data_IF_974852163555
#
_entry.id   IF_974852163555
#
_cell.length_a   1.000
_cell.length_b   1.000
_cell.length_c   1.000
_cell.angle_alpha   90.00
_cell.angle_beta   90.00
_cell.angle_gamma   90.00
#
_symmetry.space_group_name_H-M   'P 1'
#
loop_
_entity.id
_entity.type
_entity.pdbx_description
1 polymer ?
#
# COMPACT_ATOMS: atom_id res chain seq x y z
N UNK A 1 -40.93 21.10 11.68
CA UNK A 1 -38.97 21.41 11.85
C UNK A 1 -38.92 22.54 11.75
N UNK A 2 -38.46 24.04 12.35
CA UNK A 2 -38.28 25.00 11.93
C UNK A 2 -37.12 25.19 11.47
N UNK A 3 -36.89 25.60 10.32
CA UNK A 3 -35.54 25.49 9.32
C UNK A 3 -34.21 26.07 9.71
N UNK A 4 -34.34 26.95 10.96
CA UNK A 4 -33.19 27.96 11.50
C UNK A 4 -33.27 26.55 13.23
N UNK A 5 -33.79 25.86 13.17
CA UNK A 5 -32.97 25.00 13.79
C UNK A 5 -32.40 23.16 13.42
N UNK A 6 -32.60 23.20 12.29
CA UNK A 6 -32.55 22.46 11.72
C UNK A 6 -31.03 23.15 11.01
N UNK A 7 -30.73 24.15 10.49
CA UNK A 7 -29.30 24.29 9.84
C UNK A 7 -28.51 24.60 11.18
N UNK A 8 -29.23 25.07 12.20
CA UNK A 8 -27.99 25.25 13.75
C UNK A 8 -27.25 23.50 13.71
N UNK A 9 -28.60 22.82 14.38
CA UNK A 9 -27.94 21.50 14.26
C UNK A 9 -27.11 20.77 12.89
N UNK A 10 -27.17 21.51 11.95
CA UNK A 10 -26.39 20.30 10.54
C UNK A 10 -25.22 21.29 10.68
N UNK A 11 -24.95 22.60 11.07
CA UNK A 11 -23.87 23.50 11.51
C UNK A 11 -23.08 22.94 12.16
N UNK A 12 -23.67 22.73 13.71
CA UNK A 12 -22.87 22.33 14.75
C UNK A 12 -22.43 21.06 14.53
N UNK A 13 -23.09 19.85 13.76
CA UNK A 13 -22.36 18.78 13.83
C UNK A 13 -20.79 18.73 12.47
N UNK A 14 -21.43 19.38 11.81
CA UNK A 14 -20.09 19.76 10.78
C UNK A 14 -19.05 20.50 11.86
N UNK A 15 -19.34 21.74 12.33
CA UNK A 15 -18.09 22.42 13.32
C UNK A 15 -17.54 21.01 14.05
N UNK A 16 -18.55 20.20 14.55
CA UNK A 16 -17.76 18.87 15.70
C UNK A 16 -16.78 18.65 15.26
N UNK A 17 -17.54 17.83 13.30
CA UNK A 17 -16.76 16.87 12.96
C UNK A 17 -15.68 17.23 12.39
N UNK A 18 -15.13 18.23 11.97
CA UNK A 18 -13.93 19.17 11.72
C UNK A 18 -13.18 19.17 12.99
N UNK A 19 -13.36 19.50 14.00
CA UNK A 19 -12.88 19.40 15.11
C UNK A 19 -11.98 17.98 15.87
N UNK A 20 -13.35 17.39 15.48
CA UNK A 20 -12.80 15.98 15.92
C UNK A 20 -11.97 15.25 15.05
N UNK A 21 -11.69 15.69 13.60
CA UNK A 21 -11.72 14.71 12.46
C UNK A 21 -9.91 15.77 12.76
N UNK A 22 -9.94 16.89 12.80
CA UNK A 22 -8.51 17.66 12.82
C UNK A 22 -7.98 17.46 14.57
N UNK A 23 -8.32 16.88 15.06
CA UNK A 23 -7.66 16.34 16.57
C UNK A 23 -7.49 14.92 16.22
N UNK A 24 -7.92 14.44 15.64
CA UNK A 24 -7.71 12.91 15.21
C UNK A 24 -6.77 12.84 14.34
N UNK A 25 -6.51 13.44 13.35
CA UNK A 25 -5.50 13.71 12.74
C UNK A 25 -3.88 14.39 13.37
N UNK A 26 -3.99 15.21 14.16
CA UNK A 26 -2.92 15.17 15.07
C UNK A 26 -2.72 14.40 16.22
N UNK A 27 -3.46 13.36 16.96
CA UNK A 27 -3.23 12.21 17.84
C UNK A 27 -2.66 11.07 16.88
N UNK A 28 -3.34 10.92 15.73
CA UNK A 28 -2.34 9.57 15.00
C UNK A 28 -1.13 10.32 14.55
N UNK A 29 -0.78 11.02 14.09
CA UNK A 29 0.64 11.90 13.64
C UNK A 29 1.04 11.83 15.02
N UNK A 30 0.93 12.24 16.08
CA UNK A 30 1.75 12.19 17.79
C UNK A 30 1.91 10.58 17.81
N UNK A 31 0.98 9.94 17.41
CA UNK A 31 0.90 8.50 17.99
C UNK A 31 1.06 7.38 17.53
N UNK A 32 0.62 7.76 16.32
CA UNK A 32 0.74 6.55 14.96
C UNK A 32 2.20 5.32 15.49
N UNK A 33 2.56 4.80 15.65
CA UNK A 33 3.58 3.44 16.43
C UNK A 33 4.41 3.10 14.41
N UNK A 34 3.57 3.52 13.91
CA UNK A 34 4.39 3.12 12.67
C UNK A 34 5.29 3.99 12.09
N UNK A 35 4.65 5.48 12.33
CA UNK A 35 5.52 6.45 11.96
C UNK A 35 6.40 7.24 12.83
N UNK A 36 5.84 7.37 14.29
CA UNK A 36 6.70 8.08 15.12
C UNK A 36 7.22 7.68 16.16
N UNK A 37 6.39 6.56 16.73
CA UNK A 37 7.15 5.50 17.67
C UNK A 37 8.49 5.04 17.07
N UNK A 38 8.40 4.12 16.17
CA UNK A 38 9.40 2.82 15.21
C UNK A 38 11.24 4.37 14.94
N UNK A 39 10.46 5.13 13.98
CA UNK A 39 11.26 6.09 13.29
C UNK A 39 12.24 7.03 14.39
N UNK A 40 11.36 7.19 15.58
CA UNK A 40 12.01 8.77 16.18
C UNK A 40 12.89 8.06 16.99
N UNK A 41 13.45 6.80 17.73
CA UNK A 41 14.60 6.12 19.13
C UNK A 41 15.27 5.13 18.39
N UNK A 42 15.17 4.73 17.13
CA UNK A 42 16.07 3.62 16.80
C UNK A 42 16.86 3.93 15.14
N UNK A 43 16.34 4.72 14.72
CA UNK A 43 17.13 5.07 13.19
C UNK A 43 18.03 6.22 13.28
N UNK A 44 18.21 6.91 14.25
CA UNK A 44 18.77 8.13 13.93
C UNK A 44 20.36 7.51 14.31
N UNK A 45 20.73 6.37 15.13
CA UNK A 45 22.05 6.00 15.10
C UNK A 45 22.68 4.97 13.74
N UNK A 46 21.76 4.53 12.82
CA UNK A 46 22.40 4.16 11.65
C UNK A 46 23.36 4.79 10.45
N UNK A 47 24.28 5.45 10.11
CA UNK A 47 24.74 5.63 9.07
C UNK A 47 24.41 4.97 7.65
N UNK A 48 23.40 3.94 8.04
CA UNK A 48 22.54 3.20 6.32
C UNK A 48 21.49 3.93 6.32
N UNK A 49 21.44 4.24 4.65
CA UNK A 49 20.95 5.17 3.01
C UNK A 49 19.42 3.52 3.95
N UNK A 50 18.70 4.17 3.83
CA UNK A 50 17.43 3.83 4.57
C UNK A 50 16.44 3.48 3.09
N UNK A 51 15.84 2.09 3.03
CA UNK A 51 15.37 1.98 1.56
C UNK A 51 13.74 1.64 2.30
N UNK A 52 12.90 1.66 1.77
CA UNK A 52 11.15 1.43 2.05
C UNK A 52 10.76 0.21 0.92
N UNK A 53 10.43 -0.37 1.26
CA UNK A 53 9.22 -1.74 0.47
C UNK A 53 7.90 -1.37 1.21
N UNK A 54 7.13 -0.96 -0.05
CA UNK A 54 6.00 -0.25 -0.14
C UNK A 54 4.91 -0.94 -0.65
N UNK A 55 3.61 -1.24 -0.21
CA UNK A 55 2.93 -2.11 -0.72
C UNK A 55 1.62 -2.88 -0.24
N UNK A 56 0.82 -3.72 -0.97
CA UNK A 56 -0.14 -4.66 -0.12
C UNK A 56 0.17 -5.74 0.86
N UNK A 57 -0.88 -6.43 1.22
CA UNK A 57 -0.13 -7.72 1.73
C UNK A 57 0.42 -8.87 0.86
N UNK A 58 0.63 -8.73 -0.14
CA UNK A 58 0.93 -9.77 -1.16
C UNK A 58 2.85 -9.58 -1.24
N UNK A 59 3.23 -8.32 -0.26
CA UNK A 59 4.73 -7.99 0.17
C UNK A 59 5.04 -8.33 1.00
N UNK A 60 3.96 -9.01 1.98
CA UNK A 60 4.40 -9.39 3.71
C UNK A 60 5.41 -10.59 3.33
N UNK A 61 5.79 -11.62 2.45
CA UNK A 61 6.51 -12.34 3.16
C UNK A 61 7.94 -11.63 2.00
N UNK A 62 8.19 -11.06 1.98
CA UNK A 62 9.37 -10.22 1.95
C UNK A 62 10.07 -9.93 3.07
N UNK A 63 11.20 -10.93 3.46
CA UNK A 63 11.72 -10.75 4.46
C UNK A 63 12.62 -9.85 4.54
N UNK A 64 13.01 -8.53 5.55
CA UNK A 64 13.82 -7.84 5.06
C UNK A 64 14.88 -7.49 5.86
N UNK A 65 15.21 -8.64 7.22
CA UNK A 65 16.18 -9.55 7.82
C UNK A 65 16.65 -10.00 6.80
N UNK A 66 16.47 -11.12 6.15
CA UNK A 66 17.01 -11.77 5.29
C UNK A 66 18.02 -10.63 3.95
N UNK A 67 17.47 -9.58 3.66
CA UNK A 67 17.69 -8.74 2.47
C UNK A 67 18.86 -7.86 3.35
N UNK A 68 18.32 -7.44 4.28
CA UNK A 68 19.91 -6.52 5.47
C UNK A 68 20.66 -7.51 5.56
N UNK A 69 21.56 -8.79 5.63
CA UNK A 69 21.88 -9.65 5.80
C UNK A 69 22.84 -9.53 4.40
N UNK A 70 22.06 -10.10 3.37
CA UNK A 70 22.57 -9.93 2.44
C UNK A 70 23.10 -8.75 1.75
N UNK A 71 22.65 -7.76 2.35
CA UNK A 71 23.42 -6.08 1.95
C UNK A 71 24.39 -5.90 2.88
N UNK A 72 24.51 -6.62 3.96
CA UNK A 72 25.93 -6.60 4.61
C UNK A 72 27.14 -7.33 3.88
N UNK A 73 26.58 -8.40 3.81
CA UNK A 73 27.62 -9.84 3.32
C UNK A 73 28.24 -9.12 1.97
N UNK A 74 27.50 -8.42 1.46
CA UNK A 74 28.14 -7.45 -0.26
C UNK A 74 28.38 -6.25 0.59
N UNK A 75 28.98 -6.00 1.38
CA UNK A 75 29.27 -4.48 2.10
C UNK A 75 28.53 -3.46 0.89
N UNK A 76 27.37 -3.56 1.72
CA UNK A 76 26.77 -2.18 1.00
C UNK A 76 25.99 -1.93 2.20
N UNK A 77 25.94 -0.15 2.12
CA UNK A 77 25.87 0.21 3.55
C UNK A 77 23.81 0.69 3.38
N UNK A 78 23.19 -0.58 3.09
CA UNK A 78 21.45 0.17 2.70
C UNK A 78 20.93 -0.68 3.86
N UNK A 79 19.50 -0.25 4.51
CA UNK A 79 18.54 -0.94 5.56
C UNK A 79 17.60 -0.97 4.42
N UNK A 80 17.23 -1.88 4.44
CA UNK A 80 15.31 -2.19 3.73
C UNK A 80 14.24 -2.44 5.19
N UNK A 81 13.11 -1.49 5.41
CA UNK A 81 12.08 -1.71 5.96
C UNK A 81 10.93 -2.19 5.41
N UNK A 82 10.22 -3.08 5.71
CA UNK A 82 8.90 -3.55 4.86
C UNK A 82 7.81 -2.48 5.26
N UNK A 83 7.21 -1.61 4.55
CA UNK A 83 6.27 -1.23 5.53
C UNK A 83 5.14 -0.96 4.27
N UNK A 84 4.86 -2.29 4.28
CA UNK A 84 3.42 -3.39 3.62
C UNK A 84 2.19 -3.19 4.70
N UNK A 85 0.98 -2.66 3.79
CA UNK A 85 -0.01 -2.55 4.38
C UNK A 85 -0.95 -3.31 4.18
N UNK A 86 -2.28 -3.98 4.65
CA UNK A 86 -3.28 -4.67 4.30
C UNK A 86 -3.65 -3.87 3.46
N UNK A 87 -4.33 -4.42 2.44
CA UNK A 87 -4.83 -3.79 0.91
C UNK A 87 -4.35 -2.90 0.70
N UNK A 88 -3.44 -2.06 0.71
CA UNK A 88 -2.72 -1.18 0.23
C UNK A 88 -3.30 -0.85 -1.48
N UNK A 89 -3.18 0.35 -1.81
CA UNK A 89 -3.70 0.89 -3.01
C UNK A 89 -2.68 1.86 -3.09
N UNK A 90 -2.66 2.73 -4.57
CA UNK A 90 -1.83 3.75 -4.52
C UNK A 90 -2.45 4.78 -3.92
N UNK A 91 -3.97 4.98 -4.11
CA UNK A 91 -4.55 6.03 -3.52
C UNK A 91 -4.57 6.06 -1.93
N UNK A 92 -4.67 4.92 -1.47
CA UNK A 92 -4.48 5.01 0.24
C UNK A 92 -2.99 4.88 0.19
N UNK A 93 -2.26 4.67 -0.55
CA UNK A 93 -0.46 5.12 -0.11
C UNK A 93 -0.05 6.48 -0.58
N UNK A 94 -1.15 7.10 -1.18
CA UNK A 94 -0.73 8.64 -1.30
C UNK A 94 -1.21 9.32 -0.28
N UNK A 95 -2.06 9.00 0.56
CA UNK A 95 -2.14 9.72 2.01
C UNK A 95 -0.95 9.60 3.02
N UNK A 96 -0.16 8.79 2.79
CA UNK A 96 0.53 8.51 3.99
C UNK A 96 1.87 9.11 3.01
N UNK A 97 2.00 9.47 1.97
CA UNK A 97 3.19 9.97 0.93
C UNK A 97 4.32 10.60 1.86
N UNK A 98 3.40 11.79 2.51
CA UNK A 98 4.65 12.83 2.81
C UNK A 98 5.16 12.33 4.10
N UNK A 99 4.58 11.23 5.19
CA UNK A 99 5.09 10.42 6.35
C UNK A 99 6.78 9.47 5.47
N UNK A 100 6.10 9.10 4.70
CA UNK A 100 7.24 8.17 3.57
C UNK A 100 8.38 9.33 3.49
N UNK A 101 8.31 9.92 2.96
CA UNK A 101 8.97 11.20 2.39
C UNK A 101 9.68 11.89 3.61
N UNK A 102 9.22 12.20 4.65
CA UNK A 102 9.79 13.19 6.06
C UNK A 102 10.91 11.85 6.84
N UNK A 103 10.52 10.95 6.34
CA UNK A 103 11.99 10.03 6.80
C UNK A 103 13.28 9.48 5.36
N UNK A 104 13.15 10.56 4.80
CA UNK A 104 14.40 10.86 3.81
C UNK A 104 15.11 9.50 3.63
N UNK A 105 14.27 8.61 2.75
CA UNK A 105 14.36 7.10 2.22
C UNK A 105 15.41 7.50 1.06
N UNK A 106 16.60 6.65 1.02
CA UNK A 106 17.24 6.79 -0.45
C UNK A 106 16.81 5.93 -1.31
N UNK A 107 15.88 4.65 -1.61
CA UNK A 107 15.25 4.45 -2.35
C UNK A 107 13.52 3.97 -1.90
N UNK A 108 12.48 3.73 -2.98
CA UNK A 108 11.67 3.31 -2.16
C UNK A 108 11.42 2.01 -3.52
N UNK A 109 10.88 0.69 -3.21
CA UNK A 109 10.44 -0.32 -4.34
C UNK A 109 9.24 -0.58 -3.54
N UNK A 110 8.15 -0.34 -4.67
CA UNK A 110 6.86 -0.09 -4.28
C UNK A 110 6.35 -1.60 -5.32
N UNK A 111 5.70 -2.65 -4.75
CA UNK A 111 4.49 -3.78 -4.79
C UNK A 111 3.15 -3.24 -5.36
N UNK A 112 3.29 -3.55 -6.85
CA UNK A 112 2.21 -3.13 -7.65
C UNK A 112 1.55 -4.20 -8.31
N UNK A 113 -0.02 -4.48 -7.21
CA UNK A 113 -1.18 -5.72 -7.18
C UNK A 113 -1.75 -5.63 -8.62
N UNK A 114 -2.31 -6.18 -9.39
CA UNK A 114 -2.95 -6.22 -10.04
C UNK A 114 -4.53 -5.67 -10.20
N UNK A 115 -5.15 -6.21 -8.78
CA UNK A 115 -6.37 -6.43 -8.13
C UNK A 115 -6.61 -4.49 -7.60
N UNK A 116 -5.86 -3.86 -7.28
CA UNK A 116 -5.79 -2.55 -7.69
C UNK A 116 -5.98 -1.59 -8.22
N UNK A 117 -6.49 -2.03 -9.62
CA UNK A 117 -7.08 -1.65 -10.90
C UNK A 117 -8.69 -2.54 -11.07
N UNK A 118 -8.93 -3.54 -10.22
CA UNK A 118 -10.57 -4.09 -10.11
C UNK A 118 -11.43 -2.65 -10.34
N UNK A 119 -12.53 -3.07 -11.45
CA UNK A 119 -13.43 -1.78 -11.88
C UNK A 119 -14.26 -1.72 -10.62
N UNK A 120 -14.35 -3.01 -9.37
CA UNK A 120 -15.17 -2.96 -8.34
C UNK A 120 -14.51 -3.31 -6.83
N UNK A 121 -13.08 -2.35 -7.13
CA UNK A 121 -12.07 -2.32 -5.94
C UNK A 121 -13.20 -0.80 -5.08
N UNK A 122 -13.54 -0.82 -3.92
CA UNK A 122 -14.07 0.14 -3.61
C UNK A 122 -12.75 1.88 -3.67
N UNK A 123 -14.23 2.70 -4.19
CA UNK A 123 -13.21 3.79 -3.64
C UNK A 123 -12.28 4.16 -2.51
N UNK A 124 -12.75 3.36 -1.49
CA UNK A 124 -12.48 4.18 -0.05
C UNK A 124 -12.69 2.29 0.43
N UNK A 125 -10.89 1.84 0.94
CA UNK A 125 -11.15 0.46 1.23
C UNK A 125 -11.91 0.41 2.64
N UNK A 126 -11.50 1.27 3.70
CA UNK A 126 -12.05 1.12 5.02
C UNK A 126 -12.67 2.65 5.64
N UNK A 127 -13.48 2.83 6.46
CA UNK A 127 -13.73 3.42 7.26
C UNK A 127 -12.43 4.29 8.40
N UNK A 128 -11.73 3.04 8.68
CA UNK A 128 -10.74 3.46 9.54
C UNK A 128 -9.37 4.73 8.47
N UNK A 129 -9.49 4.32 7.10
CA UNK A 129 -9.37 5.82 6.13
C UNK A 129 -9.98 6.89 6.27
N UNK A 130 -11.22 6.82 6.59
CA UNK A 130 -11.78 8.48 6.68
C UNK A 130 -11.93 8.65 7.96
N UNK A 131 -11.36 7.73 9.04
CA UNK A 131 -11.26 8.32 10.19
C UNK A 131 -9.70 8.95 10.19
N UNK A 132 -8.81 8.08 9.49
CA UNK A 132 -7.02 8.75 10.40
C UNK A 132 -6.70 9.50 9.45
N UNK A 133 -7.38 10.16 7.90
CA UNK A 133 -7.27 11.21 7.00
C UNK A 133 -8.22 11.92 6.69
N UNK A 134 -9.10 12.78 7.58
CA UNK A 134 -10.30 13.42 7.39
C UNK A 134 -10.30 14.08 6.28
N UNK A 135 -8.88 14.89 6.01
CA UNK A 135 -8.41 16.60 5.77
C UNK A 135 -8.31 16.14 3.99
N UNK A 136 -7.97 14.83 3.60
CA UNK A 136 -7.62 14.41 1.85
C UNK A 136 -8.92 13.79 2.06
N UNK A 137 -9.80 13.32 2.25
CA UNK A 137 -11.13 13.01 2.18
C UNK A 137 -11.84 13.94 2.30
N UNK A 138 -11.88 14.99 3.10
CA UNK A 138 -12.52 16.59 2.77
C UNK A 138 -12.27 16.57 1.56
N UNK A 139 -11.24 16.87 1.06
CA UNK A 139 -11.00 17.90 0.21
C UNK A 139 -11.65 16.89 -1.38
N UNK A 140 -11.32 15.02 -1.15
CA UNK A 140 -12.03 14.28 -1.99
C UNK A 140 -13.43 14.48 -2.29
N UNK A 141 -13.85 14.42 -1.05
CA UNK A 141 -15.65 14.54 -0.61
C UNK A 141 -16.29 16.01 -1.19
N UNK A 142 -15.49 17.07 -1.17
CA UNK A 142 -15.89 18.62 -1.26
C UNK A 142 -16.42 18.54 -3.20
N UNK A 143 -14.83 17.47 -3.63
CA UNK A 143 -15.01 17.58 -5.16
C UNK A 143 -16.06 15.99 -5.49
N UNK A 144 -15.83 15.02 -4.92
CA UNK A 144 -16.70 13.31 -5.34
C UNK A 144 -18.37 13.79 -4.61
N UNK A 145 -18.88 14.96 -3.87
CA UNK A 145 -19.84 15.12 -3.03
C UNK A 145 -21.66 14.55 -4.49
N UNK A 146 -21.08 15.47 -5.72
CA UNK A 146 -22.06 14.93 -6.94
C UNK A 146 -21.51 13.51 -6.93
N UNK A 147 -20.86 13.15 -7.37
CA UNK A 147 -21.07 11.29 -8.12
C UNK A 147 -21.19 10.87 -6.45
N UNK A 148 -20.69 10.54 -5.04
CA UNK A 148 -21.12 10.31 -4.06
C UNK A 148 -22.60 10.04 -3.73
N UNK A 149 -23.49 10.80 -3.82
CA UNK A 149 -24.53 10.87 -3.89
C UNK A 149 -25.92 9.47 -4.76
N UNK A 150 -24.80 9.27 -5.77
CA UNK A 150 -25.48 7.81 -6.28
C UNK A 150 -25.02 6.94 -5.78
N UNK A 151 -23.77 6.57 -5.09
CA UNK A 151 -23.31 5.21 -4.55
C UNK A 151 -23.67 4.98 -3.35
N UNK A 152 -24.20 3.98 -2.38
CA UNK A 152 -24.19 3.64 -1.13
C UNK A 152 -22.90 3.51 -0.52
N UNK A 153 -22.64 4.32 0.60
CA UNK A 153 -21.40 4.22 1.28
C UNK A 153 -21.16 2.46 2.07
N UNK A 154 -20.58 1.96 1.45
CA UNK A 154 -20.25 0.40 1.96
C UNK A 154 -19.90 0.62 3.47
N UNK A 155 -20.45 -0.37 3.98
CA UNK A 155 -20.59 -0.59 5.83
C UNK A 155 -21.39 -0.01 6.46
N UNK A 156 -21.63 -0.73 7.37
CA UNK A 156 -22.95 -0.36 8.21
C UNK A 156 -22.69 0.47 9.32
N UNK A 157 -23.78 1.03 9.60
CA UNK A 157 -23.14 2.77 10.64
C UNK A 157 -23.04 1.88 11.93
N UNK A 158 -23.16 0.72 11.97
CA UNK A 158 -22.61 -0.03 13.45
C UNK A 158 -21.20 -0.47 13.63
N UNK A 159 -21.16 -0.86 12.17
CA UNK A 159 -19.43 -1.46 11.91
C UNK A 159 -18.43 0.33 11.96
N UNK A 160 -19.08 1.08 11.66
CA UNK A 160 -18.49 2.29 11.68
C UNK A 160 -18.42 3.21 13.14
N UNK A 161 -19.37 2.85 13.98
CA UNK A 161 -19.29 3.07 15.41
C UNK A 161 -18.21 2.40 16.62
N UNK A 162 -18.19 0.96 16.32
CA UNK A 162 -17.90 0.38 16.71
C UNK A 162 -15.82 0.22 16.69
N UNK A 163 -15.43 0.54 15.00
CA UNK A 163 -14.28 0.85 14.78
C UNK A 163 -13.48 2.09 15.39
N UNK A 164 -14.63 3.25 15.48
CA UNK A 164 -13.92 4.61 16.18
C UNK A 164 -14.36 4.71 17.55
N UNK A 165 -15.26 3.59 18.37
CA UNK A 165 -14.88 3.27 19.53
C UNK A 165 -13.23 2.32 20.10
N UNK A 166 -13.94 1.47 19.11
CA UNK A 166 -12.05 0.63 19.62
C UNK A 166 -10.79 1.21 19.43
N UNK A 167 -10.55 1.97 18.61
CA UNK A 167 -9.83 3.34 18.12
C UNK A 167 -9.80 4.27 19.22
N UNK A 168 -10.85 5.06 19.73
CA UNK A 168 -10.61 5.94 21.13
C UNK A 168 -10.55 5.27 22.20
N UNK A 169 -10.76 4.02 22.59
CA UNK A 169 -10.38 2.78 23.80
C UNK A 169 -9.10 2.22 23.16
N UNK A 170 -8.46 2.43 22.64
CA UNK A 170 -7.39 1.08 22.60
C UNK A 170 -6.07 1.84 21.82
N UNK A 171 -6.70 3.23 21.78
CA UNK A 171 -5.31 3.71 20.04
C UNK A 171 -5.09 3.27 18.97
N UNK A 172 -4.77 3.35 17.88
CA UNK A 172 -4.18 2.77 16.97
C UNK A 172 -3.25 1.43 16.89
N UNK A 173 -4.42 0.50 16.74
CA UNK A 173 -3.70 -0.75 16.39
C UNK A 173 -2.56 -0.67 15.83
N UNK A 174 -1.36 -1.17 16.15
CA UNK A 174 -0.17 -0.79 15.02
C UNK A 174 -0.20 -2.16 13.62
N UNK A 175 -0.66 -2.11 12.88
CA UNK A 175 -1.24 -2.71 12.13
C UNK A 175 -0.11 -3.96 11.77
N UNK A 176 1.36 -3.16 11.41
CA UNK A 176 2.57 -3.53 11.05
C UNK A 176 3.46 -3.38 12.16
N UNK A 177 4.12 -4.15 12.26
CA UNK A 177 5.49 -3.56 12.86
C UNK A 177 6.40 -3.22 11.97
N UNK A 178 7.28 -2.37 11.29
CA UNK A 178 7.87 -2.51 10.03
C UNK A 178 9.58 -3.30 10.50
N UNK A 179 9.42 -3.61 11.59
CA UNK A 179 10.64 -4.70 12.06
C UNK A 179 10.40 -6.29 12.41
N UNK A 180 8.97 -6.26 12.30
CA UNK A 180 8.46 -7.96 13.04
C UNK A 180 8.39 -8.46 11.61
N UNK A 181 9.43 -9.87 11.47
CA UNK A 181 8.83 -10.91 10.64
C UNK A 181 7.02 -11.38 11.08
N UNK A 182 6.62 -11.53 9.67
CA UNK A 182 5.59 -12.09 9.61
C UNK A 182 5.54 -13.13 10.77
N UNK A 183 4.53 -13.70 11.15
CA UNK A 183 4.50 -14.97 11.61
C UNK A 183 4.21 -16.67 10.62
N UNK A 184 5.40 -17.25 10.61
CA UNK A 184 5.49 -18.39 9.49
C UNK A 184 4.30 -18.62 9.27
N UNK A 185 3.94 -19.01 8.63
CA UNK A 185 2.66 -19.40 7.46
C UNK A 185 2.86 -20.66 6.42
N UNK A 186 2.21 -21.57 6.51
CA UNK A 186 1.84 -23.33 5.99
C UNK A 186 1.98 -22.27 4.17
N UNK A 187 2.80 -23.61 3.74
CA UNK A 187 2.55 -23.87 2.28
C UNK A 187 1.47 -24.56 1.74
N UNK A 188 0.45 -23.87 0.64
CA UNK A 188 -0.57 -24.80 0.48
C UNK A 188 -0.12 -25.20 -1.02
N UNK A 189 -0.45 -26.38 -1.25
CA UNK A 189 0.26 -27.50 -2.82
C UNK A 189 -0.71 -26.45 -3.84
N UNK A 190 0.19 -26.41 -4.91
CA UNK A 190 -0.58 -25.76 -5.95
C UNK A 190 -1.88 -26.25 -6.59
N UNK A 191 -2.00 -27.65 -6.48
CA UNK A 191 -3.37 -28.08 -6.67
C UNK A 191 -4.21 -28.14 -6.04
N UNK A 192 -4.12 -27.30 -4.75
CA UNK A 192 -5.34 -27.28 -3.37
C UNK A 192 -5.75 -25.86 -3.92
N UNK A 193 -5.05 -25.04 -4.50
CA UNK A 193 -5.74 -23.47 -4.54
C UNK A 193 -6.34 -23.61 -5.58
N UNK A 194 -7.32 -22.41 -5.12
CA UNK A 194 -8.73 -22.33 -5.96
C UNK A 194 -8.83 -22.12 -7.42
N UNK A 195 -9.34 -22.80 -8.52
CA UNK A 195 -9.76 -22.52 -9.53
C UNK A 195 -10.37 -22.02 -9.94
N UNK A 196 -10.30 -20.34 -10.83
CA UNK A 196 -11.54 -19.36 -10.89
C UNK A 196 -12.27 -20.11 -12.63
N UNK A 197 -13.32 -19.66 -12.21
CA UNK A 197 -13.90 -19.68 -13.77
C UNK A 197 -14.45 -18.57 -14.20
N UNK A 198 -14.87 -18.37 -16.06
CA UNK A 198 -14.41 -16.85 -16.57
C UNK A 198 -15.61 -15.78 -15.85
N UNK A 199 -16.57 -16.57 -14.92
CA UNK A 199 -18.03 -15.70 -14.53
C UNK A 199 -17.29 -15.66 -13.23
N UNK A 200 -16.18 -15.80 -12.54
CA UNK A 200 -15.41 -15.12 -11.28
C UNK A 200 -14.37 -13.97 -11.62
N UNK A 201 -14.20 -13.67 -13.00
CA UNK A 201 -13.02 -13.20 -13.46
C UNK A 201 -13.54 -11.50 -13.38
N UNK A 202 -12.65 -10.63 -12.60
CA UNK A 202 -12.88 -9.21 -12.65
C UNK A 202 -13.04 -8.68 -13.89
N UNK A 203 -12.91 -7.39 -14.07
CA UNK A 203 -12.12 -6.78 -15.01
C UNK A 203 -11.36 -5.52 -14.32
N UNK A 204 -10.49 -5.31 -15.41
CA UNK A 204 -9.81 -4.10 -14.81
C UNK A 204 -10.19 -2.85 -15.48
N UNK A 205 -9.96 -1.64 -14.82
CA UNK A 205 -10.30 -0.47 -15.12
C UNK A 205 -8.20 0.04 -15.30
N UNK A 206 -7.98 0.18 -16.50
CA UNK A 206 -6.62 0.50 -16.89
C UNK A 206 -6.80 1.87 -17.69
N UNK A 207 -7.54 2.54 -17.33
CA UNK A 207 -7.77 3.87 -18.17
C UNK A 207 -7.01 5.15 -17.39
N UNK A 208 -6.43 6.03 -18.41
CA UNK A 208 -5.70 7.20 -17.36
C UNK A 208 -6.69 8.13 -16.36
N UNK A 209 -7.97 7.81 -16.07
CA UNK A 209 -8.85 8.31 -15.81
C UNK A 209 -9.17 7.64 -13.82
N UNK A 210 -8.60 6.35 -14.48
CA UNK A 210 -8.23 5.77 -12.87
C UNK A 210 -7.40 6.07 -11.42
N UNK A 211 -8.30 6.28 -10.87
CA UNK A 211 -7.90 6.91 -9.11
C UNK A 211 -6.83 6.37 -8.93
N UNK A 212 -6.27 4.87 -9.40
CA UNK A 212 -5.06 4.53 -8.79
C UNK A 212 -4.35 4.82 -9.45
N UNK A 213 -4.21 4.86 -11.04
CA UNK A 213 -3.49 5.16 -11.47
C UNK A 213 -2.75 7.02 -11.55
N UNK A 214 -3.56 7.58 -11.31
CA UNK A 214 -3.53 8.85 -10.93
C UNK A 214 -2.60 8.92 -9.57
N UNK A 215 -3.12 8.22 -8.63
CA UNK A 215 -2.51 8.83 -7.22
C UNK A 215 -0.86 7.50 -7.49
N UNK A 216 -1.14 6.82 -8.20
CA UNK A 216 0.64 6.46 -8.48
C UNK A 216 1.37 7.11 -9.03
N UNK A 217 0.65 8.04 -10.45
CA UNK A 217 1.18 9.16 -10.72
C UNK A 217 1.94 10.15 -9.82
N UNK A 218 0.96 10.65 -9.02
CA UNK A 218 1.16 11.60 -7.77
C UNK A 218 2.05 10.95 -7.03
N UNK A 219 2.01 9.65 -6.35
CA UNK A 219 3.58 9.58 -5.70
C UNK A 219 4.64 9.12 -6.03
N UNK A 220 4.70 9.03 -7.80
CA UNK A 220 6.41 8.72 -8.38
C UNK A 220 6.68 10.36 -8.52
N UNK A 221 5.61 11.26 -8.39
CA UNK A 221 6.10 12.66 -8.87
C UNK A 221 6.37 12.88 -7.23
N UNK A 222 5.70 12.92 -6.23
CA UNK A 222 6.32 13.61 -4.94
C UNK A 222 7.70 13.12 -4.55
N UNK A 223 8.02 11.68 -4.75
CA UNK A 223 8.65 11.23 -4.58
C UNK A 223 10.11 11.78 -5.43
N UNK A 224 10.08 12.24 -6.67
CA UNK A 224 11.29 11.95 -7.32
C UNK A 224 11.37 13.64 -7.38
N UNK A 225 10.39 14.55 -6.59
CA UNK A 225 10.52 15.63 -6.57
C UNK A 225 11.16 16.02 -5.34
N UNK A 226 11.80 14.57 -4.15
CA UNK A 226 12.27 14.63 -3.30
C UNK A 226 14.14 14.07 -3.35
N UNK A 227 13.78 14.08 -4.50
CA UNK A 227 15.55 13.14 -4.76
C UNK A 227 15.35 11.72 -4.63
N UNK A 228 13.98 10.97 -4.08
CA UNK A 228 13.87 10.07 -3.73
C UNK A 228 13.48 8.63 -4.75
N UNK A 229 14.63 7.92 -4.80
CA UNK A 229 14.35 6.98 -6.29
C UNK A 229 13.40 5.99 -6.21
N UNK A 230 12.67 5.70 -7.47
CA UNK A 230 11.27 5.04 -7.19
C UNK A 230 11.70 3.84 -8.11
N UNK A 231 11.38 2.28 -7.52
CA UNK A 231 11.52 1.12 -8.02
C UNK A 231 9.77 0.46 -8.06
N UNK A 232 9.28 -0.14 -9.18
CA UNK A 232 8.21 -0.39 -9.69
C UNK A 232 8.56 -1.90 -9.35
N UNK A 233 7.42 -2.92 -9.38
CA UNK A 233 7.86 -3.94 -9.29
C UNK A 233 6.21 -4.19 -9.34
N UNK A 234 5.71 -5.62 -10.17
CA UNK A 234 4.11 -6.24 -9.77
C UNK A 234 4.56 -7.59 -9.42
N UNK A 235 3.74 -7.62 -8.12
CA UNK A 235 3.17 -8.57 -7.47
C UNK A 235 2.92 -9.41 -7.58
N UNK A 236 3.66 -10.86 -7.23
CA UNK A 236 3.16 -12.42 -7.71
C UNK A 236 1.85 -12.86 -7.29
N UNK A 237 1.42 -13.68 -8.09
CA UNK A 237 0.52 -14.18 -7.81
C UNK A 237 0.49 -15.86 -8.23
N UNK A 238 0.05 -16.99 -7.88
CA UNK A 238 -0.35 -18.31 -8.40
C UNK A 238 -1.61 -18.31 -9.37
N UNK A 239 -2.64 -17.94 -8.60
CA UNK A 239 -3.60 -17.62 -9.67
C UNK A 239 -4.45 -16.62 -8.96
N UNK A 240 -5.30 -15.94 -10.17
CA UNK A 240 -5.79 -14.25 -9.70
C UNK A 240 -7.13 -14.45 -10.87
N UNK A 241 -8.42 -14.13 -10.35
CA UNK A 241 -9.55 -13.90 -11.50
C UNK A 241 -9.71 -13.34 -12.13
N UNK A 242 -8.29 -13.16 -13.21
CA UNK A 242 -8.47 -12.05 -14.51
C UNK A 242 -7.91 -12.52 -15.45
N UNK A 243 -8.33 -12.37 -16.82
CA UNK A 243 -8.46 -12.72 -18.18
C UNK A 243 -6.76 -12.22 -18.54
N UNK A 244 -6.33 -13.35 -19.35
CA UNK A 244 -4.79 -13.45 -20.00
C UNK A 244 -4.61 -12.23 -20.29
N UNK A 245 -5.99 -11.48 -21.30
CA UNK A 245 -6.28 -10.27 -21.89
C UNK A 245 -5.51 -9.33 -20.94
N UNK A 246 -6.87 -8.86 -20.23
CA UNK A 246 -6.18 -8.16 -18.48
C UNK A 246 -5.03 -7.58 -18.13
N UNK A 247 -4.49 -9.27 -17.81
CA UNK A 247 -3.10 -9.31 -17.33
C UNK A 247 -1.97 -8.63 -18.32
N UNK A 248 -1.96 -9.23 -19.79
CA UNK A 248 -1.29 -8.41 -20.77
C UNK A 248 -1.27 -6.46 -21.24
N UNK A 249 -2.27 -6.56 -20.74
CA UNK A 249 -3.09 -4.85 -20.60
C UNK A 249 -2.26 -3.97 -19.60
N UNK A 250 -2.58 -4.92 -17.98
CA UNK A 250 -1.61 -4.43 -17.28
C UNK A 250 -0.50 -4.57 -17.21
N UNK A 251 0.68 -4.79 -17.76
CA UNK A 251 2.35 -5.33 -18.14
C UNK A 251 2.16 -3.67 -18.92
N UNK A 252 1.38 -3.95 -20.68
CA UNK A 252 1.19 -2.45 -21.16
C UNK A 252 1.33 -1.12 -20.62
N UNK A 253 0.11 -1.24 -19.52
CA UNK A 253 0.01 0.00 -18.89
C UNK A 253 1.29 0.61 -17.56
N UNK A 254 2.05 -0.59 -17.25
CA UNK A 254 2.93 -0.43 -16.72
C UNK A 254 4.46 0.05 -17.23
N UNK A 255 4.49 -0.46 -17.97
CA UNK A 255 5.11 -0.33 -19.03
C UNK A 255 5.46 0.72 -19.88
N UNK A 256 4.14 1.84 -20.38
CA UNK A 256 3.93 3.16 -20.60
C UNK A 256 3.97 3.74 -19.43
N UNK A 257 3.40 3.45 -18.17
CA UNK A 257 4.09 4.35 -17.24
C UNK A 257 5.46 4.44 -16.63
N UNK A 258 6.09 3.22 -16.73
CA UNK A 258 7.93 3.54 -16.78
C UNK A 258 8.14 4.27 -17.46
N UNK A 259 7.95 4.30 -19.20
CA UNK A 259 8.54 5.23 -20.14
C UNK A 259 8.48 6.78 -19.67
N UNK A 260 6.80 6.99 -19.39
CA UNK A 260 6.70 8.52 -18.93
C UNK A 260 7.15 8.96 -17.84
N UNK A 261 7.41 8.13 -17.04
CA UNK A 261 7.92 8.68 -15.41
C UNK A 261 9.49 8.50 -15.35
N UNK A 262 10.10 7.55 -16.60
CA UNK A 262 11.36 7.49 -16.25
C UNK A 262 11.75 6.57 -15.03
N UNK A 263 11.15 5.54 -14.70
CA UNK A 263 10.91 4.72 -13.63
C UNK A 263 11.29 3.06 -13.70
N UNK A 264 12.38 2.39 -13.21
CA UNK A 264 12.36 1.46 -13.00
C UNK A 264 11.20 0.34 -13.15
N UNK A 265 10.57 -0.58 -13.70
CA UNK A 265 9.53 -1.68 -13.04
C UNK A 265 10.16 -3.18 -13.77
N UNK A 266 9.83 -4.16 -12.54
CA UNK A 266 9.94 -4.94 -12.67
C UNK A 266 9.00 -5.92 -12.79
N UNK A 267 8.73 -7.42 -13.64
CA UNK A 267 7.50 -8.22 -13.87
C UNK A 267 7.67 -9.34 -12.95
N UNK A 268 6.85 -9.49 -11.93
CA UNK A 268 7.08 -10.99 -10.93
C UNK A 268 5.85 -11.33 -10.81
N UNK A 269 4.68 -11.07 -11.81
CA UNK A 269 3.28 -11.44 -11.33
C UNK A 269 3.02 -12.88 -11.81
N UNK A 270 3.40 -13.35 -12.89
CA UNK A 270 3.75 -14.44 -13.36
C UNK A 270 4.96 -15.56 -12.93
N UNK A 271 6.11 -14.90 -12.41
CA UNK A 271 7.63 -15.54 -12.50
C UNK A 271 7.46 -17.10 -10.86
N UNK A 272 6.37 -17.02 -10.39
CA UNK A 272 6.44 -17.88 -9.74
C UNK A 272 4.87 -18.78 -9.69
N UNK A 273 4.19 -18.89 -10.52
CA UNK A 273 3.05 -19.44 -11.01
C UNK A 273 2.92 -20.85 -10.31
N UNK A 274 4.34 -21.83 -10.90
CA UNK A 274 4.62 -22.89 -10.64
C UNK A 274 5.30 -23.15 -9.80
N UNK A 275 5.67 -22.48 -8.67
CA UNK A 275 6.72 -22.83 -7.36
C UNK A 275 5.87 -23.13 -6.21
N UNK A 276 6.07 -23.98 -5.51
CA UNK A 276 5.35 -24.73 -4.00
C UNK A 276 5.76 -23.50 -2.78
N UNK A 277 5.15 -22.20 -3.26
CA UNK A 277 5.90 -21.14 -2.11
C UNK A 277 4.58 -20.14 -1.87
N UNK A 278 3.26 -20.93 -2.27
CA UNK A 278 1.93 -20.07 -1.67
C UNK A 278 1.64 -20.31 -0.74
N UNK A 279 0.69 -19.28 0.20
CA UNK A 279 0.02 -19.33 1.07
C UNK A 279 -0.90 -19.92 0.79
N UNK A 280 -1.50 -18.84 -0.37
CA UNK A 280 -3.00 -19.05 -0.61
C UNK A 280 -3.11 -18.50 -2.45
N UNK A 281 -3.80 -18.12 -2.86
CA UNK A 281 -4.09 -17.41 -4.84
C UNK A 281 -3.06 -16.58 -4.81
N UNK A 282 -2.98 -15.54 -3.83
CA UNK A 282 -1.78 -14.27 -4.48
C UNK A 282 -1.05 -13.97 -2.91
N UNK A 283 -1.03 -15.05 -2.18
CA UNK A 283 0.07 -14.48 -1.33
C UNK A 283 1.37 -15.45 -0.97
N UNK A 284 2.69 -15.33 -1.14
CA UNK A 284 3.84 -15.95 -1.06
C UNK A 284 3.66 -16.38 0.24
N UNK A 285 3.82 -17.70 0.84
CA UNK A 285 4.19 -18.27 2.42
C UNK A 285 5.15 -17.17 3.28
N UNK A 286 4.97 -16.99 4.19
CA UNK A 286 6.13 -16.91 5.02
C UNK A 286 6.71 -18.00 5.51
N UNK A 287 8.20 -18.53 5.07
CA UNK A 287 8.33 -19.30 5.37
C UNK A 287 9.99 -19.27 4.61
N UNK A 288 10.60 -20.11 5.25
CA UNK A 288 12.50 -20.12 4.96
C UNK A 288 12.61 -20.68 3.40
N UNK A 289 11.49 -21.29 3.03
CA UNK A 289 11.58 -22.10 1.45
C UNK A 289 11.24 -20.82 0.75
N UNK A 290 10.68 -19.77 0.86
CA UNK A 290 10.51 -18.99 0.66
C UNK A 290 11.17 -17.93 -0.26
N UNK A 291 11.99 -17.92 0.47
CA UNK A 291 12.92 -16.64 0.21
C UNK A 291 13.45 -16.58 -1.22
N UNK A 292 13.06 -16.94 -2.20
CA UNK A 292 13.18 -17.03 -3.07
C UNK A 292 12.85 -15.42 -3.93
N UNK A 293 11.74 -15.11 -3.48
CA UNK A 293 11.01 -14.03 -3.68
C UNK A 293 11.89 -12.87 -2.74
N UNK A 294 12.49 -12.77 -1.76
CA UNK A 294 13.07 -12.24 -1.10
C UNK A 294 14.55 -11.53 -1.99
N UNK A 295 14.82 -13.26 -2.56
CA UNK A 295 15.97 -13.13 -2.82
C UNK A 295 16.13 -12.46 -4.24
N UNK A 296 14.85 -12.07 -5.53
CA UNK A 296 14.32 -11.91 -6.16
C UNK A 296 14.24 -10.03 -6.10
N UNK A 297 14.00 -9.73 -5.28
CA UNK A 297 13.77 -8.13 -4.50
C UNK A 297 15.35 -8.02 -4.05
N UNK A 298 16.05 -8.21 -3.39
CA UNK A 298 17.40 -8.11 -3.01
C UNK A 298 18.23 -7.70 -4.56
N UNK A 299 18.28 -8.41 -5.60
CA UNK A 299 18.78 -8.51 -6.67
C UNK A 299 18.16 -7.63 -7.78
N UNK A 300 16.82 -6.97 -7.78
CA UNK A 300 16.33 -5.89 -8.52
C UNK A 300 17.08 -4.73 -7.09
N UNK A 301 17.09 -4.73 -6.39
CA UNK A 301 17.80 -3.37 -5.49
C UNK A 301 18.79 -3.23 -5.49
N UNK A 302 20.13 -4.68 -5.82
CA UNK A 302 21.47 -4.35 -5.97
C UNK A 302 21.61 -3.67 -7.63
N UNK A 303 20.71 -4.35 -8.57
CA UNK A 303 21.16 -3.89 -9.70
C UNK A 303 21.12 -2.45 -9.91
N UNK A 304 19.26 -1.66 -9.13
CA UNK A 304 19.16 -0.40 -9.33
C UNK A 304 19.99 0.19 -8.70
N UNK A 305 20.77 0.28 -7.08
CA UNK A 305 21.27 1.23 -5.97
C UNK A 305 22.71 1.10 -6.60
N UNK A 306 23.27 0.54 -7.84
CA UNK A 306 24.45 0.27 -8.08
C UNK A 306 24.93 1.25 -9.31
N UNK A 307 24.02 1.49 -10.34
CA UNK A 307 23.32 2.01 -11.08
C UNK A 307 23.16 3.14 -11.13
N UNK A 308 23.34 4.06 -9.55
CA UNK A 308 23.40 5.16 -8.84
C UNK A 308 24.49 5.84 -8.81
N UNK A 309 25.57 5.07 -8.74
CA UNK A 309 26.88 5.49 -8.20
C UNK A 309 28.27 6.02 -9.82
N UNK A 310 26.99 6.59 -10.87
CA UNK A 310 27.66 7.35 -11.86
C UNK A 310 27.87 8.38 -12.01
#
# INVERSE_FOLDING_TARGET
>A
MNFRITFLILFTIAIVSVIFSTTMDVYISIYDPNWNGLFSKNIDDSDKKRIFLIGSSTVYSIDSSYINNKFSINEKNYELYNLADMSDTPHKRLLSINNIISNNPEAIIYGIDVQNFNQKTPKYSTISELILHPKTIFNDIFFDIIDTIKEKIPGSPKDRSLLTLKYILFGPQPHHHPFINFAETPITPINELKNYTDSEFYRLDLSKNNKQIIALQQIVNELKKNDIKVILFSTPYAKIPVSQEDVEHFEKMLNDFSQENNVPVYYLHEKYVLKEIWRDNIHVAVNNDTKIYSNDIFQILLKELNNSAI
#
